data_IF_410628189588
#
_entry.id   IF_410628189588
#
_cell.length_a   1.000
_cell.length_b   1.000
_cell.length_c   1.000
_cell.angle_alpha   90.00
_cell.angle_beta   90.00
_cell.angle_gamma   90.00
#
_symmetry.space_group_name_H-M   'P 1'
#
loop_
_entity.id
_entity.type
_entity.pdbx_description
1 polymer ?
#
# COMPACT_ATOMS: atom_id res chain seq x y z
N UNK A 1 -25.64 -19.78 -3.26
CA UNK A 1 -25.01 -18.91 -4.05
C UNK A 1 -23.63 -18.52 -3.46
N UNK A 2 -22.56 -18.98 -4.46
CA UNK A 2 -20.88 -18.37 -3.85
C UNK A 2 -20.80 -17.08 -4.11
N UNK A 3 -20.79 -16.54 -3.18
CA UNK A 3 -20.36 -14.88 -3.34
C UNK A 3 -18.36 -15.12 -3.36
N UNK A 4 -18.06 -14.89 -4.87
CA UNK A 4 -16.87 -14.32 -5.14
C UNK A 4 -16.27 -13.36 -4.67
N UNK A 5 -15.81 -13.11 -3.29
CA UNK A 5 -14.92 -12.15 -2.77
C UNK A 5 -13.79 -11.23 -3.62
N UNK A 6 -13.94 -10.72 -4.13
CA UNK A 6 -13.00 -10.00 -5.20
C UNK A 6 -11.81 -8.82 -3.90
N UNK A 7 -10.71 -9.28 -3.68
CA UNK A 7 -9.71 -8.66 -2.83
C UNK A 7 -8.93 -7.93 -3.67
N UNK A 8 -9.40 -6.45 -3.47
CA UNK A 8 -8.40 -5.30 -4.63
C UNK A 8 -6.97 -5.44 -3.76
N UNK A 9 -6.16 -5.22 -4.47
CA UNK A 9 -4.76 -5.25 -4.09
C UNK A 9 -3.86 -4.21 -5.21
N UNK A 10 -2.99 -3.76 -4.66
CA UNK A 10 -2.09 -3.39 -5.75
C UNK A 10 -0.69 -4.52 -5.72
N UNK A 11 -1.10 -4.41 -7.15
CA UNK A 11 -0.07 -5.57 -8.23
C UNK A 11 1.40 -4.42 -9.08
N UNK A 12 2.68 -4.33 -8.18
CA UNK A 12 3.46 -3.48 -9.15
C UNK A 12 4.13 -3.88 -10.31
N UNK A 13 4.85 -3.63 -11.40
CA UNK A 13 5.76 -4.38 -11.97
C UNK A 13 4.84 -5.80 -12.94
N UNK A 14 5.64 -6.19 -13.89
CA UNK A 14 5.21 -6.90 -14.49
C UNK A 14 4.60 -8.16 -13.98
N UNK A 15 3.08 -8.54 -14.64
CA UNK A 15 2.55 -9.64 -14.34
C UNK A 15 2.80 -11.04 -14.91
N UNK A 16 3.91 -11.09 -15.72
CA UNK A 16 4.77 -12.60 -16.22
C UNK A 16 5.90 -12.54 -15.32
N UNK A 17 6.31 -11.55 -14.25
CA UNK A 17 7.52 -11.67 -13.67
C UNK A 17 7.51 -13.21 -12.94
N UNK A 18 8.42 -13.43 -13.24
CA UNK A 18 8.49 -15.49 -12.47
C UNK A 18 8.56 -15.16 -10.80
N UNK A 19 9.11 -14.10 -10.20
CA UNK A 19 9.11 -14.35 -8.91
C UNK A 19 7.83 -13.36 -8.06
N UNK A 20 6.63 -13.60 -7.20
CA UNK A 20 6.04 -12.82 -6.80
C UNK A 20 6.40 -12.60 -5.35
N UNK A 21 6.61 -11.05 -4.79
CA UNK A 21 6.50 -11.25 -3.06
C UNK A 21 5.41 -10.32 -2.75
N UNK A 22 4.81 -11.25 -2.14
CA UNK A 22 3.26 -10.84 -1.35
C UNK A 22 3.57 -10.11 -0.03
N UNK A 23 3.13 -9.02 -0.05
CA UNK A 23 2.94 -8.26 1.62
C UNK A 23 1.57 -8.32 2.66
N UNK A 24 1.57 -8.38 3.15
CA UNK A 24 0.37 -7.77 4.00
C UNK A 24 0.73 -6.76 4.73
N UNK A 25 0.55 -5.28 4.83
CA UNK A 25 0.72 -4.19 5.91
C UNK A 25 -0.21 -3.37 6.00
N UNK A 26 -0.04 -2.76 6.81
CA UNK A 26 -1.35 -1.60 6.71
C UNK A 26 -0.32 -0.19 6.75
N UNK A 27 -0.97 1.34 5.97
CA UNK A 27 -0.62 2.19 6.18
C UNK A 27 -0.23 3.25 7.54
N UNK A 28 -0.79 2.63 8.36
CA UNK A 28 0.07 3.20 9.72
C UNK A 28 0.39 2.84 10.40
N UNK A 29 0.84 1.64 10.00
CA UNK A 29 1.30 0.69 10.95
C UNK A 29 3.55 1.32 10.79
N UNK A 30 4.09 1.31 11.86
CA UNK A 30 5.41 2.30 11.76
C UNK A 30 6.35 1.16 11.41
N UNK A 31 6.24 -0.37 11.46
CA UNK A 31 7.59 -1.26 11.11
C UNK A 31 6.50 -1.53 9.69
N UNK A 32 5.60 -1.38 9.26
CA UNK A 32 4.95 -1.63 7.96
C UNK A 32 5.83 -0.56 7.23
N UNK A 33 6.18 0.71 7.80
CA UNK A 33 6.75 1.89 6.79
C UNK A 33 8.23 1.36 6.77
N UNK A 34 9.03 1.28 7.72
CA UNK A 34 10.56 0.70 7.86
C UNK A 34 10.71 -0.38 6.44
N UNK A 35 9.62 -1.64 6.92
CA UNK A 35 9.81 -2.61 5.67
C UNK A 35 9.47 -2.03 4.49
N UNK A 36 8.57 -1.52 3.87
CA UNK A 36 8.14 -0.91 2.84
C UNK A 36 9.30 0.06 2.66
N UNK A 37 9.72 0.90 2.83
CA UNK A 37 11.24 1.57 2.67
C UNK A 37 12.19 0.41 1.99
N UNK A 38 12.34 -0.56 2.76
CA UNK A 38 13.65 -1.24 3.09
C UNK A 38 13.59 -1.97 1.68
N UNK A 39 11.98 -2.39 1.32
CA UNK A 39 11.28 -3.45 0.02
C UNK A 39 11.26 -2.44 -0.96
N UNK A 40 11.31 -0.92 -1.16
CA UNK A 40 11.36 -0.17 -2.11
C UNK A 40 12.91 0.21 -3.05
N UNK A 41 13.82 0.50 -2.17
CA UNK A 41 14.78 0.26 -2.49
C UNK A 41 15.67 -1.07 -2.94
N UNK A 42 15.39 -2.13 -2.41
CA UNK A 42 15.81 -3.84 -2.62
C UNK A 42 15.02 -4.38 -3.66
N UNK A 43 13.82 -4.07 -3.65
CA UNK A 43 13.02 -4.74 -4.98
C UNK A 43 13.11 -3.88 -6.63
N UNK A 44 13.59 -2.65 -6.25
CA UNK A 44 13.22 -1.81 -7.64
C UNK A 44 14.08 -2.18 -8.90
N UNK A 45 15.14 -2.66 -8.99
CA UNK A 45 15.97 -3.41 -10.13
C UNK A 45 15.53 -4.24 -10.75
N UNK A 46 14.92 -5.34 -9.59
CA UNK A 46 14.52 -6.81 -9.96
C UNK A 46 12.86 -6.04 -10.83
N UNK A 47 12.33 -5.27 -10.59
CA UNK A 47 10.82 -4.96 -10.74
C UNK A 47 11.22 -4.66 -12.07
N UNK A 48 12.01 -3.61 -12.48
CA UNK A 48 12.55 -2.53 -13.57
C UNK A 48 13.18 -3.82 -15.04
N UNK A 49 13.58 -5.01 -14.21
CA UNK A 49 14.12 -5.77 -15.05
C UNK A 49 13.01 -6.85 -15.43
N UNK A 50 11.92 -6.34 -14.71
CA UNK A 50 10.77 -7.74 -15.13
C UNK A 50 10.87 -8.98 -14.36
N UNK A 51 12.05 -9.17 -13.09
CA UNK A 51 12.00 -10.35 -12.56
C UNK A 51 11.15 -10.54 -11.44
N UNK A 52 10.57 -9.08 -10.46
CA UNK A 52 9.75 -9.05 -9.71
C UNK A 52 8.73 -8.68 -9.82
N UNK A 53 7.33 -9.09 -9.55
CA UNK A 53 6.11 -8.58 -9.31
C UNK A 53 6.09 -8.43 -7.53
N UNK A 54 5.72 -6.99 -7.28
CA UNK A 54 5.69 -6.73 -6.01
C UNK A 54 4.24 -6.61 -5.60
N UNK A 55 3.36 -7.20 -4.62
CA UNK A 55 1.77 -7.37 -4.56
C UNK A 55 1.85 -6.22 -3.21
N UNK A 56 0.83 -5.96 -3.05
CA UNK A 56 0.80 -5.32 -1.83
C UNK A 56 -0.87 -5.37 -1.20
N UNK A 57 -1.05 -6.32 -0.32
CA UNK A 57 -2.17 -6.48 0.29
C UNK A 57 -2.60 -5.69 1.59
N UNK A 58 -3.45 -4.35 1.35
CA UNK A 58 -3.52 -3.37 2.77
C UNK A 58 -4.02 -4.51 3.43
N UNK A 59 -3.90 -4.80 5.01
CA UNK A 59 -4.53 -5.37 5.75
C UNK A 59 -5.14 -4.53 6.54
N UNK A 60 -6.53 -4.70 6.88
CA UNK A 60 -7.16 -3.84 7.84
C UNK A 60 -7.20 -4.59 8.72
N UNK A 61 -7.18 -3.69 9.96
CA UNK A 61 -6.82 -3.98 11.37
C UNK A 61 -8.08 -2.75 12.57
N UNK A 62 -8.59 -4.30 13.34
CA UNK A 62 -9.42 -3.44 14.38
C UNK A 62 -8.81 -2.65 15.30
N UNK A 63 -7.34 -2.72 15.31
CA UNK A 63 -6.37 -2.07 16.41
C UNK A 63 -6.27 0.19 16.32
N UNK A 64 -7.10 0.71 17.05
CA UNK A 64 -7.09 1.70 17.09
C UNK A 64 -5.96 2.62 16.03
N UNK A 65 -4.86 2.52 16.61
CA UNK A 65 -3.85 2.99 15.97
C UNK A 65 -3.69 3.07 14.67
N UNK A 66 -3.85 1.45 13.94
CA UNK A 66 -4.06 0.80 12.88
C UNK A 66 -5.36 1.33 11.92
N UNK A 67 -6.08 1.73 12.32
CA UNK A 67 -7.65 2.53 11.67
C UNK A 67 -7.15 3.31 10.48
N UNK A 68 -6.41 4.40 10.96
CA UNK A 68 -5.80 4.97 10.17
C UNK A 68 -5.81 4.54 8.89
N UNK A 69 -4.22 3.78 9.03
CA UNK A 69 -4.27 3.28 7.57
C UNK A 69 -5.47 2.32 6.72
N UNK A 70 -6.77 1.37 7.85
CA UNK A 70 -7.74 1.27 7.02
C UNK A 70 -8.52 2.48 6.31
N UNK A 71 -8.46 3.82 6.94
CA UNK A 71 -9.38 4.90 6.39
C UNK A 71 -8.48 5.39 4.76
N UNK A 72 -6.67 5.26 5.45
CA UNK A 72 -6.58 5.67 4.18
C UNK A 72 -7.04 4.95 2.87
N UNK A 73 -6.39 3.55 3.08
CA UNK A 73 -6.76 2.25 2.01
C UNK A 73 -8.23 2.57 1.87
N UNK A 74 -9.52 2.79 1.61
CA UNK A 74 -10.43 3.27 1.10
C UNK A 74 -10.62 4.58 0.27
N UNK A 75 -9.54 5.60 0.59
CA UNK A 75 -9.52 6.16 -0.79
C UNK A 75 -7.98 5.64 -1.97
N UNK A 76 -8.04 4.30 -2.02
CA UNK A 76 -7.12 4.02 -3.12
C UNK A 76 -7.95 3.71 -4.19
N UNK A 77 -7.28 3.73 -5.53
CA UNK A 77 -8.20 3.56 -6.61
C UNK A 77 -6.91 2.34 -7.04
N UNK A 78 -7.03 1.17 -6.97
CA UNK A 78 -6.14 0.38 -7.39
C UNK A 78 -6.52 -0.02 -9.28
N UNK A 79 -6.70 0.36 -9.98
CA UNK A 79 -7.29 0.80 -11.41
C UNK A 79 -5.51 1.93 -11.42
N UNK A 80 -4.97 2.04 -11.38
CA UNK A 80 -3.68 2.63 -11.27
C UNK A 80 -2.52 2.55 -10.29
N UNK A 81 -1.92 1.57 -10.49
CA UNK A 81 -0.58 0.86 -9.74
C UNK A 81 0.35 1.96 -9.70
N UNK A 82 1.03 2.45 -10.42
CA UNK A 82 1.75 3.47 -10.73
C UNK A 82 1.48 4.91 -9.83
N UNK A 83 0.31 5.43 -9.94
CA UNK A 83 -0.39 6.29 -8.56
C UNK A 83 -0.44 5.91 -7.69
N UNK A 84 -0.79 4.71 -6.89
CA UNK A 84 -1.38 3.97 -5.73
C UNK A 84 -0.04 3.82 -4.84
N UNK A 85 1.44 3.16 -6.43
CA UNK A 85 2.25 2.54 -5.42
C UNK A 85 3.46 3.92 -4.83
N UNK A 86 2.91 5.16 -5.64
CA UNK A 86 3.67 6.84 -5.51
C UNK A 86 2.92 7.10 -3.87
N UNK A 87 1.56 7.24 -3.99
CA UNK A 87 0.74 7.57 -2.75
C UNK A 87 0.59 6.58 -1.87
N UNK A 88 1.18 5.72 -2.08
CA UNK A 88 2.25 4.15 -0.46
C UNK A 88 3.17 5.53 0.18
N UNK A 89 4.42 5.31 -1.29
CA UNK A 89 5.51 5.84 -0.62
C UNK A 89 5.24 7.20 0.08
N UNK A 90 4.61 8.11 -0.31
CA UNK A 90 4.40 9.28 0.23
C UNK A 90 3.99 9.22 1.57
N UNK A 91 2.87 8.31 2.26
CA UNK A 91 2.21 8.36 3.21
C UNK A 91 2.68 7.85 4.09
N UNK A 92 3.55 6.58 3.86
CA UNK A 92 5.25 5.66 4.42
C UNK A 92 6.09 6.89 4.88
N UNK A 93 6.35 8.26 4.04
CA UNK A 93 7.34 8.80 4.55
C UNK A 93 7.23 9.83 5.55
N UNK A 94 5.70 9.81 5.22
CA UNK A 94 5.20 11.29 6.05
C UNK A 94 4.46 10.82 7.40
N UNK A 95 4.37 9.31 7.33
CA UNK A 95 3.71 8.69 8.64
C UNK A 95 3.10 9.34 10.02
N UNK A 96 4.44 9.92 11.05
CA UNK A 96 4.16 10.26 11.36
C UNK A 96 3.72 11.85 11.57
N UNK A 97 3.13 11.92 10.73
CA UNK A 97 2.36 13.81 10.42
C UNK A 97 0.85 13.33 9.88
N UNK A 98 0.26 12.20 9.47
CA UNK A 98 -0.89 11.92 9.55
C UNK A 98 -1.78 10.63 9.94
N UNK A 99 -0.62 9.66 10.94
CA UNK A 99 -1.37 8.17 11.17
C UNK A 99 -2.43 8.66 12.56
N UNK A 100 -2.68 9.77 13.27
CA UNK A 100 -3.42 10.12 14.27
C UNK A 100 -4.60 10.87 13.73
N UNK A 101 -4.53 11.31 12.30
CA UNK A 101 -5.38 12.85 12.01
C UNK A 101 -6.98 11.68 11.87
N UNK A 102 -7.81 13.06 11.17
CA UNK A 102 -8.99 12.98 11.35
C UNK A 102 -9.31 12.37 9.34
N UNK A 103 -10.71 11.54 8.91
CA UNK A 103 -10.72 11.32 7.76
C UNK A 103 -11.06 12.45 6.96
N UNK A 104 -11.49 13.77 7.53
CA UNK A 104 -11.26 14.86 6.42
C UNK A 104 -9.90 15.23 6.26
N UNK A 105 -8.70 15.79 7.37
CA UNK A 105 -7.72 15.22 6.53
C UNK A 105 -6.73 14.34 5.92
N UNK A 106 -7.03 13.23 6.11
CA UNK A 106 -6.53 12.25 5.39
C UNK A 106 -6.95 11.93 3.80
N UNK A 107 -8.53 12.27 4.07
CA UNK A 107 -9.18 12.26 2.33
C UNK A 107 -8.17 13.20 1.49
N UNK A 108 -8.07 14.87 2.17
CA UNK A 108 -7.12 15.65 1.64
C UNK A 108 -6.03 15.61 1.36
N UNK A 109 -5.58 15.09 1.59
CA UNK A 109 -4.11 14.74 1.51
C UNK A 109 -4.10 13.56 -0.02
N UNK A 110 -5.18 12.95 -0.15
CA UNK A 110 -5.53 11.90 -0.81
C UNK A 110 -5.51 11.95 -2.18
N UNK A 111 -6.36 12.98 -2.48
CA UNK A 111 -7.38 13.81 -3.49
C UNK A 111 -7.34 15.17 -4.02
N UNK A 112 -6.67 15.66 -2.83
CA UNK A 112 -6.03 17.23 -3.19
C UNK A 112 -5.18 17.61 -3.70
#
# INVERSE_FOLDING_TARGET
MTVTVENTHLSYGSSDAPVKVEVFLNLACPYCATFFENADQTLKSYIQDGKVQYIIKHFDKPREMLLYGTLANCFFDYKDPEKIYELMKDLFAKQSEWHEKDSDTIKKMLVE
#
